data_IF_205902281830
#
_entry.id   IF_205902281830
#
_cell.length_a   1.000
_cell.length_b   1.000
_cell.length_c   1.000
_cell.angle_alpha   90.00
_cell.angle_beta   90.00
_cell.angle_gamma   90.00
#
_symmetry.space_group_name_H-M   'P 1'
#
loop_
_entity.id
_entity.type
_entity.pdbx_description
1 polymer ?
#
# COMPACT_ATOMS: atom_id res chain seq x y z
N UNK A 1 -0.43 13.45 11.41
CA UNK A 1 -0.59 12.07 11.23
C UNK A 1 -0.72 12.08 9.54
N UNK A 2 -0.92 10.74 9.10
CA UNK A 2 -0.49 10.79 7.23
C UNK A 2 -1.63 11.97 6.63
N UNK A 3 -2.68 11.84 6.40
CA UNK A 3 -3.61 12.51 6.12
C UNK A 3 -3.56 13.99 5.70
N UNK A 4 -3.30 14.31 7.24
CA UNK A 4 -2.83 16.09 7.09
C UNK A 4 -1.21 16.64 6.79
N UNK A 5 -0.12 15.46 6.46
CA UNK A 5 0.69 15.60 6.26
C UNK A 5 0.77 15.70 4.66
N UNK A 6 0.41 14.11 4.30
CA UNK A 6 0.10 14.18 2.73
C UNK A 6 -0.91 15.44 2.06
N UNK A 7 -1.66 16.08 3.31
CA UNK A 7 -2.83 16.95 2.23
C UNK A 7 -1.88 18.38 2.24
N UNK A 8 -1.04 18.89 3.36
CA UNK A 8 -0.16 20.08 3.30
C UNK A 8 0.78 20.03 2.28
N UNK A 9 0.98 18.78 2.34
CA UNK A 9 2.34 18.82 1.15
C UNK A 9 1.94 19.19 -0.07
N UNK A 10 0.58 18.25 -0.82
CA UNK A 10 0.05 18.43 -1.91
C UNK A 10 -0.67 19.77 -2.27
N UNK A 11 -1.15 20.34 -0.92
CA UNK A 11 -1.71 21.32 -0.89
C UNK A 11 -0.09 22.67 -1.25
N UNK A 12 0.92 22.61 -0.93
CA UNK A 12 2.12 23.29 -1.28
C UNK A 12 2.58 23.27 -2.31
N UNK A 13 2.36 21.97 -3.03
CA UNK A 13 2.73 21.78 -4.72
C UNK A 13 1.65 22.44 -5.43
N UNK A 14 0.41 22.18 -4.91
CA UNK A 14 -0.49 22.89 -5.89
C UNK A 14 -0.56 24.28 -5.82
N UNK A 15 -0.31 25.00 -4.69
CA UNK A 15 -0.44 26.21 -4.30
C UNK A 15 0.12 26.71 -3.37
N UNK A 16 1.51 26.98 -3.66
CA UNK A 16 2.48 27.36 -2.57
C UNK A 16 2.63 28.55 -1.94
N UNK A 17 1.48 29.52 -2.37
CA UNK A 17 1.46 31.02 -1.79
C UNK A 17 0.35 30.14 -0.43
N UNK A 18 -0.42 29.51 -0.42
CA UNK A 18 -1.04 29.03 0.85
C UNK A 18 -0.13 29.42 1.87
N UNK A 19 -0.72 30.27 3.18
CA UNK A 19 -0.30 29.56 4.40
C UNK A 19 -1.64 28.36 5.08
N UNK A 20 -0.61 27.25 5.45
CA UNK A 20 -0.92 26.46 6.41
C UNK A 20 -0.53 25.90 7.21
N UNK A 21 -1.21 25.77 8.39
CA UNK A 21 -1.02 25.50 9.93
C UNK A 21 -1.81 23.69 10.21
N UNK A 22 -0.55 23.05 10.11
CA UNK A 22 -0.64 21.98 11.00
C UNK A 22 -0.66 21.76 12.60
N UNK A 23 -1.57 21.07 12.97
CA UNK A 23 -1.78 21.14 14.40
C UNK A 23 -1.83 19.49 14.83
N UNK A 24 -1.29 19.36 16.36
CA UNK A 24 -1.38 18.00 16.09
C UNK A 24 -1.18 17.99 18.16
N UNK A 25 -2.70 17.07 18.55
CA UNK A 25 -2.72 17.18 20.14
C UNK A 25 -1.41 16.46 21.17
N UNK A 26 -0.42 15.67 20.44
CA UNK A 26 0.17 15.11 21.52
C UNK A 26 2.04 15.57 20.55
N UNK A 27 2.32 14.54 19.37
CA UNK A 27 3.35 14.76 19.10
C UNK A 27 3.45 14.29 17.24
N UNK A 28 3.93 14.49 16.12
CA UNK A 28 4.52 13.45 15.19
C UNK A 28 4.32 12.20 15.12
N UNK A 29 3.35 11.33 14.30
CA UNK A 29 3.30 9.60 14.73
C UNK A 29 3.24 8.82 16.12
N UNK A 30 2.61 9.86 17.40
CA UNK A 30 2.24 9.53 18.52
C UNK A 30 1.08 8.32 18.19
N UNK A 31 0.27 8.86 17.01
CA UNK A 31 -1.24 7.76 16.87
C UNK A 31 -0.46 6.27 15.98
N UNK A 32 -1.82 6.15 15.13
CA UNK A 32 -1.45 4.75 14.50
C UNK A 32 -0.50 5.22 13.03
N UNK A 33 -0.34 6.47 13.08
CA UNK A 33 0.52 6.72 11.71
C UNK A 33 2.04 6.37 12.08
N UNK A 34 2.34 6.34 13.36
CA UNK A 34 3.95 6.10 13.91
C UNK A 34 4.01 4.36 14.42
N UNK A 35 2.98 3.78 14.73
CA UNK A 35 2.64 2.79 15.43
C UNK A 35 2.18 1.16 14.55
N UNK A 36 2.24 1.44 13.06
CA UNK A 36 1.76 0.44 12.44
C UNK A 36 2.63 -0.72 12.53
N UNK A 37 2.05 -1.67 11.45
CA UNK A 37 3.17 -2.34 10.62
C UNK A 37 4.24 -2.17 9.90
N UNK A 38 3.92 -1.42 9.43
CA UNK A 38 4.65 -0.77 8.41
C UNK A 38 4.64 -1.50 6.97
N UNK A 39 3.41 -2.29 6.86
CA UNK A 39 2.46 -3.02 5.52
C UNK A 39 1.70 -1.77 4.61
N UNK A 40 3.15 -1.29 3.53
CA UNK A 40 2.82 -0.23 2.32
C UNK A 40 1.73 -0.88 1.56
N UNK A 41 0.10 -1.05 1.63
CA UNK A 41 -0.60 -2.03 0.37
C UNK A 41 -1.58 -1.49 -0.38
N UNK A 42 -1.80 -1.85 -1.28
CA UNK A 42 -2.66 -0.97 -1.95
C UNK A 42 -3.90 -1.89 -2.21
N UNK A 43 -3.91 -3.01 -1.30
CA UNK A 43 -5.50 -3.82 -1.23
C UNK A 43 -6.62 -2.93 -0.85
N UNK A 44 -7.79 -2.84 -1.49
CA UNK A 44 -8.99 -2.24 -0.62
C UNK A 44 -9.17 -3.27 0.45
N UNK A 45 -9.87 -2.89 1.24
CA UNK A 45 -10.84 -3.69 2.56
C UNK A 45 -12.15 -4.65 1.75
N UNK A 46 -12.56 -4.07 -0.04
CA UNK A 46 -13.51 -4.97 0.00
C UNK A 46 -13.13 -5.59 -1.53
N UNK A 47 -13.39 -6.91 -1.28
CA UNK A 47 -13.27 -7.29 -2.97
C UNK A 47 -13.63 -6.29 -4.36
N UNK A 48 -13.03 -7.36 -5.27
CA UNK A 48 -13.04 -6.39 -6.54
C UNK A 48 -14.68 -6.93 -7.19
N UNK A 49 -15.29 -7.82 -7.03
CA UNK A 49 -16.41 -8.31 -7.40
C UNK A 49 -17.49 -7.22 -5.80
N UNK A 50 -17.20 -7.04 -4.94
CA UNK A 50 -18.39 -6.51 -3.97
C UNK A 50 -17.82 -4.50 -4.49
N UNK A 51 -16.89 -4.25 -4.48
CA UNK A 51 -16.65 -3.08 -5.20
C UNK A 51 -17.55 -2.67 -6.42
N UNK A 52 -17.79 -3.29 -7.37
CA UNK A 52 -17.66 -3.76 -8.47
C UNK A 52 -19.63 -3.63 -8.81
N UNK A 53 -20.25 -3.95 -7.96
CA UNK A 53 -21.38 -4.17 -7.42
C UNK A 53 -21.83 -3.34 -6.59
N UNK A 54 -21.45 -2.09 -6.00
CA UNK A 54 -22.07 -1.19 -5.01
C UNK A 54 -21.68 0.17 -6.27
N UNK A 55 -20.54 0.17 -6.59
CA UNK A 55 -19.79 1.57 -6.87
C UNK A 55 -19.97 1.08 -8.82
N UNK A 56 -19.75 0.30 -9.53
CA UNK A 56 -19.90 -0.02 -10.60
C UNK A 56 -18.21 -0.36 -11.10
N UNK A 57 -17.78 -1.27 -12.37
CA UNK A 57 -16.48 -2.09 -12.52
C UNK A 57 -15.72 -0.79 -12.70
N UNK A 58 -16.07 0.23 -13.56
CA UNK A 58 -14.89 1.36 -13.96
C UNK A 58 -14.56 2.20 -12.65
N UNK A 59 -15.65 2.21 -11.67
CA UNK A 59 -14.67 3.11 -10.32
C UNK A 59 -14.12 2.25 -9.49
N UNK A 60 -14.36 0.79 -9.80
CA UNK A 60 -13.63 0.06 -8.92
C UNK A 60 -12.14 0.19 -9.66
N UNK A 61 -12.45 -0.14 -10.44
CA UNK A 61 -10.67 -0.48 -11.37
C UNK A 61 -10.08 0.98 -11.30
N UNK A 62 -10.80 2.37 -11.19
CA UNK A 62 -9.81 3.53 -11.44
C UNK A 62 -9.49 2.94 -10.01
N UNK A 63 -10.35 3.05 -8.86
CA UNK A 63 -9.76 3.40 -7.40
C UNK A 63 -8.30 2.02 -7.48
N UNK A 64 -8.62 1.09 -8.00
CA UNK A 64 -7.44 0.11 -7.59
C UNK A 64 -6.10 0.40 -8.25
N UNK A 65 -6.07 1.37 -9.02
CA UNK A 65 -4.85 1.82 -10.19
C UNK A 65 -4.22 3.01 -9.77
N UNK A 66 -5.61 3.89 -9.04
CA UNK A 66 -4.57 4.88 -7.84
C UNK A 66 -3.97 4.58 -6.73
N UNK A 67 -4.83 3.44 -6.14
CA UNK A 67 -3.89 2.59 -4.83
C UNK A 67 -2.65 2.30 -5.30
N UNK A 68 -2.17 1.17 -6.65
CA UNK A 68 -1.62 0.89 -6.89
C UNK A 68 -0.18 2.01 -6.85
N UNK A 69 -0.35 3.28 -7.72
CA UNK A 69 0.08 4.63 -7.85
C UNK A 69 0.59 4.81 -6.47
N UNK A 70 -0.19 4.80 -5.51
CA UNK A 70 0.05 5.36 -4.41
C UNK A 70 1.09 4.86 -3.95
N UNK A 71 1.43 3.65 -3.86
CA UNK A 71 2.40 3.06 -3.58
C UNK A 71 3.73 3.11 -3.92
N UNK A 72 4.01 3.71 -5.00
CA UNK A 72 4.85 4.10 -6.07
C UNK A 72 5.40 5.73 -5.86
N UNK A 73 4.19 6.44 -5.65
CA UNK A 73 4.06 7.47 -5.33
C UNK A 73 4.76 8.07 -3.82
N UNK A 74 4.46 7.45 -2.97
CA UNK A 74 4.87 7.24 -1.15
C UNK A 74 6.80 6.66 -1.74
N UNK A 75 7.19 6.13 -2.35
CA UNK A 75 8.57 5.99 -2.80
C UNK A 75 9.13 6.71 -3.57
N UNK A 76 8.15 7.56 -4.53
CA UNK A 76 8.75 8.53 -5.12
C UNK A 76 9.02 9.83 -3.83
N UNK A 77 8.28 10.14 -3.40
CA UNK A 77 8.47 10.99 -2.31
C UNK A 77 9.85 10.76 -1.45
N UNK A 78 9.27 9.97 -1.09
CA UNK A 78 10.46 9.57 -0.01
C UNK A 78 11.90 9.44 -0.71
N UNK A 79 11.74 9.38 -1.95
CA UNK A 79 13.26 9.36 -2.32
C UNK A 79 13.61 10.82 -2.45
N UNK A 80 12.90 11.22 -3.17
CA UNK A 80 12.65 12.66 -3.48
C UNK A 80 13.38 14.02 -2.58
N UNK A 81 12.91 13.62 -1.73
CA UNK A 81 12.71 14.38 -0.04
C UNK A 81 13.88 13.52 0.97
N UNK A 82 14.57 12.52 0.41
CA UNK A 82 15.93 11.67 0.90
C UNK A 82 14.84 11.31 2.32
N UNK A 83 13.67 10.88 2.63
CA UNK A 83 12.87 10.57 3.43
C UNK A 83 13.46 8.90 4.24
N UNK A 84 14.43 8.81 4.97
CA UNK A 84 14.80 7.37 5.41
C UNK A 84 14.10 6.22 5.99
N UNK A 85 13.11 6.18 5.04
CA UNK A 85 12.20 5.30 5.67
C UNK A 85 12.48 3.61 5.84
N UNK A 86 13.16 3.38 5.41
CA UNK A 86 13.68 1.83 4.93
C UNK A 86 12.47 1.34 3.73
N UNK A 87 11.87 2.13 2.71
CA UNK A 87 11.35 1.21 1.85
C UNK A 87 11.49 0.60 1.25
N UNK A 88 10.77 -0.39 1.16
CA UNK A 88 11.11 -1.85 0.26
C UNK A 88 10.01 -2.35 -0.81
N UNK A 89 9.71 -1.78 -2.02
CA UNK A 89 8.39 -2.33 -3.14
C UNK A 89 9.00 -4.10 -2.96
N UNK A 90 8.77 -5.13 -2.05
CA UNK A 90 9.31 -6.24 -2.51
C UNK A 90 7.70 -7.21 -2.74
N UNK A 91 6.61 -6.52 -2.42
CA UNK A 91 5.54 -7.42 -3.01
C UNK A 91 4.70 -7.72 -1.91
N UNK A 92 3.89 -8.90 -1.67
CA UNK A 92 3.15 -9.45 -0.33
C UNK A 92 2.61 -10.97 -0.84
N UNK A 93 2.99 -11.79 -0.46
CA UNK A 93 2.54 -13.26 -0.43
C UNK A 93 1.15 -13.61 0.95
N UNK A 94 0.20 -13.93 0.44
CA UNK A 94 -0.15 -15.05 1.16
C UNK A 94 -0.38 -16.53 0.90
N UNK A 95 0.63 -17.02 1.67
CA UNK A 95 0.27 -18.64 1.92
C UNK A 95 -0.91 -19.32 2.04
N UNK A 96 -1.35 -20.49 1.08
CA UNK A 96 -1.68 -21.36 1.58
C UNK A 96 -1.02 -22.92 2.19
N UNK A 97 -1.48 -23.01 3.61
CA UNK A 97 -1.51 -24.29 4.69
C UNK A 97 -2.24 -25.59 4.32
N UNK A 98 -3.30 -24.83 3.53
CA UNK A 98 -4.51 -26.23 3.37
C UNK A 98 -5.40 -26.18 2.04
N UNK A 99 -6.00 -27.27 1.72
CA UNK A 99 -6.65 -27.34 0.63
C UNK A 99 -7.66 -26.24 0.55
N UNK A 100 -8.27 -25.86 1.82
CA UNK A 100 -9.31 -24.78 1.35
C UNK A 100 -8.84 -23.14 1.68
N UNK A 101 -7.56 -23.36 1.58
CA UNK A 101 -6.80 -21.96 1.26
C UNK A 101 -6.36 -22.14 0.52
N UNK A 102 -5.90 -23.02 -0.40
CA UNK A 102 -5.89 -23.24 -1.93
C UNK A 102 -7.44 -22.82 -2.42
N UNK A 103 -7.93 -23.34 -3.12
CA UNK A 103 -9.74 -23.24 -3.16
C UNK A 103 -9.77 -21.26 -3.18
N UNK A 104 -9.63 -20.77 -1.43
CA UNK A 104 -10.14 -20.13 -1.29
C UNK A 104 -8.91 -18.27 -2.16
N UNK A 105 -7.97 -18.89 -2.38
CA UNK A 105 -6.45 -17.84 -2.72
C UNK A 105 -7.27 -17.97 -4.21
N UNK A 106 -7.37 -18.97 -4.89
CA UNK A 106 -7.74 -19.12 -6.94
C UNK A 106 -9.02 -18.22 -6.94
N UNK A 107 -10.23 -18.37 -5.96
CA UNK A 107 -11.21 -17.57 -6.32
C UNK A 107 -10.75 -16.23 -6.13
N UNK A 108 -9.99 -16.12 -5.09
CA UNK A 108 -9.56 -14.45 -5.58
C UNK A 108 -9.27 -14.22 -6.23
N UNK A 109 -8.34 -14.46 -7.25
CA UNK A 109 -7.42 -14.25 -8.12
C UNK A 109 -8.27 -14.00 -9.18
N UNK A 110 -9.19 -15.38 -9.53
CA UNK A 110 -10.41 -15.47 -10.53
C UNK A 110 -11.09 -14.20 -10.39
N UNK A 111 -11.31 -13.16 -8.84
CA UNK A 111 -12.18 -12.41 -8.80
C UNK A 111 -11.47 -11.13 -9.44
N UNK A 112 -9.99 -10.96 -9.22
CA UNK A 112 -9.19 -9.63 -9.98
C UNK A 112 -9.03 -10.02 -11.06
N UNK A 113 -8.77 -11.06 -11.74
CA UNK A 113 -8.72 -11.43 -13.32
C UNK A 113 -10.24 -10.89 -13.86
N UNK A 114 -11.49 -11.18 -13.42
CA UNK A 114 -12.51 -10.77 -13.71
C UNK A 114 -12.81 -9.68 -13.84
N UNK A 115 -12.29 -8.91 -13.07
CA UNK A 115 -12.19 -7.56 -12.60
C UNK A 115 -11.33 -6.94 -13.73
N UNK A 116 -10.50 -7.37 -14.47
CA UNK A 116 -9.58 -6.96 -15.66
C UNK A 116 -8.37 -6.81 -15.55
N UNK A 117 -7.94 -7.07 -14.07
CA UNK A 117 -6.23 -7.56 -13.69
C UNK A 117 -6.07 -8.55 -14.01
N UNK A 118 -4.53 -8.66 -14.06
CA UNK A 118 -3.63 -9.62 -14.96
C UNK A 118 -3.09 -10.30 -14.21
N UNK A 119 -2.04 -11.45 -14.43
CA UNK A 119 -1.02 -12.14 -13.88
C UNK A 119 0.51 -11.46 -13.49
N UNK A 120 0.35 -10.32 -13.92
CA UNK A 120 1.56 -9.20 -13.61
C UNK A 120 1.04 -8.48 -12.37
N UNK A 121 -0.32 -8.48 -11.91
CA UNK A 121 -1.01 -7.81 -10.30
C UNK A 121 -1.30 -8.57 -9.54
N UNK A 122 -1.66 -9.76 -10.12
CA UNK A 122 -2.05 -10.88 -8.95
C UNK A 122 -1.88 -12.67 -9.70
N UNK A 123 -1.23 -13.12 -8.94
CA UNK A 123 -0.83 -14.80 -9.92
C UNK A 123 -0.52 -15.73 -8.66
N UNK A 124 -0.71 -16.61 -8.76
CA UNK A 124 -0.64 -18.15 -8.14
C UNK A 124 0.79 -18.30 -8.11
N UNK A 125 1.60 -18.58 -6.91
CA UNK A 125 2.92 -19.28 -7.39
C UNK A 125 3.22 -20.79 -6.57
N UNK A 126 3.75 -21.12 -7.11
CA UNK A 126 3.76 -22.58 -6.51
C UNK A 126 3.99 -22.61 -5.37
N UNK A 127 4.36 -23.96 -4.47
CA UNK A 127 5.24 -24.18 -3.01
C UNK A 127 6.64 -23.85 -3.37
N UNK A 128 7.53 -24.18 -4.15
CA UNK A 128 8.55 -23.97 -4.82
C UNK A 128 8.83 -22.56 -5.38
N UNK A 129 8.22 -21.95 -5.84
CA UNK A 129 7.84 -20.59 -6.33
C UNK A 129 8.25 -19.91 -4.94
N UNK A 130 7.18 -20.07 -3.74
CA UNK A 130 7.13 -19.32 -2.75
C UNK A 130 8.57 -19.42 -1.28
N UNK A 131 8.69 -20.89 -1.61
CA UNK A 131 9.99 -20.90 -0.85
C UNK A 131 11.45 -20.37 -1.54
N UNK A 132 11.14 -20.06 -2.96
CA UNK A 132 12.75 -19.07 -3.12
C UNK A 132 12.61 -17.63 -2.89
N UNK A 133 11.41 -17.46 -2.01
CA UNK A 133 11.18 -15.75 -1.79
C UNK A 133 10.98 -15.82 -0.24
N UNK A 134 10.47 -16.85 0.50
CA UNK A 134 10.51 -16.58 1.59
C UNK A 134 10.14 -18.48 2.46
N UNK A 135 10.57 -18.22 3.23
CA UNK A 135 10.15 -20.12 4.16
C UNK A 135 9.28 -19.89 5.06
N UNK A 136 8.11 -20.73 4.52
CA UNK A 136 7.19 -21.06 5.05
C UNK A 136 6.90 -22.12 5.20
N UNK A 137 6.41 -22.96 6.60
CA UNK A 137 6.46 -24.26 7.03
C UNK A 137 4.97 -24.50 6.08
N UNK A 138 5.18 -26.31 5.43
CA UNK A 138 3.91 -26.36 4.98
C UNK A 138 2.92 -25.84 4.02
N UNK A 139 3.87 -24.97 3.48
CA UNK A 139 3.08 -24.23 1.77
C UNK A 139 3.07 -25.31 0.82
N UNK A 140 1.50 -24.90 0.38
CA UNK A 140 0.65 -25.38 -0.60
C UNK A 140 0.99 -24.61 -1.89
N UNK A 141 2.00 -23.44 -1.47
CA UNK A 141 1.79 -22.02 -2.75
C UNK A 141 1.22 -21.13 -2.02
N UNK A 142 1.05 -20.45 -2.79
CA UNK A 142 0.31 -18.89 -2.25
C UNK A 142 0.11 -17.99 -3.55
N UNK A 143 -0.71 -17.03 -2.79
CA UNK A 143 -1.17 -15.51 -3.80
C UNK A 143 0.09 -14.41 -3.96
N UNK A 144 0.53 -13.96 -4.77
CA UNK A 144 1.54 -12.89 -4.93
C UNK A 144 1.27 -12.08 -5.89
N UNK A 145 1.66 -10.63 -5.30
CA UNK A 145 1.11 -9.17 -6.35
C UNK A 145 2.34 -8.28 -5.43
N UNK A 146 2.69 -7.77 -6.66
CA UNK A 146 3.91 -6.89 -6.19
C UNK A 146 3.83 -5.39 -5.65
N UNK A 147 1.84 -5.40 -5.62
CA UNK A 147 1.55 -4.23 -5.21
C UNK A 147 1.46 -3.67 -3.90
N UNK A 148 2.80 -4.25 -3.09
CA UNK A 148 3.05 -3.77 -1.51
C UNK A 148 4.46 -3.37 -1.50
N UNK A 149 4.72 -2.54 -0.62
CA UNK A 149 5.87 -2.02 0.06
C UNK A 149 5.99 -2.72 1.56
N UNK A 150 6.77 -2.39 2.33
CA UNK A 150 7.26 -2.30 3.41
C UNK A 150 8.04 -0.86 4.03
N UNK A 151 7.74 -0.19 4.91
CA UNK A 151 8.09 0.97 5.34
C UNK A 151 8.80 1.05 6.86
N UNK A 152 9.21 1.99 7.52
CA UNK A 152 9.41 2.23 8.89
C UNK A 152 8.73 3.29 9.17
N UNK A 153 7.45 2.90 9.59
CA UNK A 153 6.16 3.60 9.54
C UNK A 153 6.43 5.10 10.96
N UNK A 154 7.30 5.56 11.87
CA UNK A 154 8.08 6.04 12.21
C UNK A 154 8.77 7.50 11.28
N UNK A 155 9.70 6.52 10.62
CA UNK A 155 10.04 6.45 9.69
C UNK A 155 10.22 7.66 8.80
N UNK A 156 8.79 7.81 8.37
CA UNK A 156 7.95 8.09 7.33
C UNK A 156 7.21 8.70 7.63
N UNK A 157 6.69 8.51 8.66
CA UNK A 157 5.64 10.18 9.24
C UNK A 157 6.18 11.46 10.09
N UNK A 158 7.54 11.21 10.58
CA UNK A 158 7.93 12.36 10.87
C UNK A 158 9.51 12.57 9.42
N UNK A 159 9.72 11.89 9.02
CA UNK A 159 10.56 12.42 7.54
C UNK A 159 9.25 13.23 6.73
N UNK A 160 8.11 12.89 6.68
CA UNK A 160 6.85 13.54 6.22
C UNK A 160 6.82 14.92 6.69
N UNK A 161 6.65 15.22 7.99
CA UNK A 161 6.86 16.07 8.99
C UNK A 161 7.64 17.46 8.27
N UNK A 162 9.12 16.71 8.79
CA UNK A 162 9.96 17.95 8.02
C UNK A 162 10.55 18.17 6.94
N UNK A 163 9.75 17.27 6.28
CA UNK A 163 9.67 17.94 4.65
C UNK A 163 8.51 18.74 4.52
N UNK A 164 7.23 18.52 5.00
CA UNK A 164 6.16 19.72 5.01
C UNK A 164 6.65 20.98 5.98
N UNK A 165 7.38 20.59 7.02
CA UNK A 165 7.99 21.83 7.44
C UNK A 165 9.11 22.79 6.40
N UNK A 166 9.63 21.69 6.53
CA UNK A 166 10.40 22.62 4.94
C UNK A 166 9.95 23.21 3.87
N UNK A 167 8.45 23.13 3.51
CA UNK A 167 7.46 24.20 2.54
C UNK A 167 7.05 25.02 2.92
N UNK A 168 7.29 25.52 4.25
CA UNK A 168 6.55 26.56 5.27
C UNK A 168 5.24 26.34 5.50
N UNK A 169 5.46 25.23 6.03
CA UNK A 169 3.46 24.67 6.96
C UNK A 169 4.04 24.62 8.54
#
# INVERSE_FOLDING_TARGET
GYTGLWTAFYLKQLAPQLSISLVESQFVGFGGSGRNGGWCSAFLPMSPNEMSAEHGAQAMRFLQDQMFATVDEIARVAQEHNIACDFHKGGTITSASNPAHVERLHHYIDDWHAAGFSNIDMTWESAEQISQRIHVSSTLGGMYSPHCAVVNPWKLVTGLARTVESLGV
#
